data_IF_370139827695
#
_entry.id   IF_370139827695
#
_cell.length_a   1.000
_cell.length_b   1.000
_cell.length_c   1.000
_cell.angle_alpha   90.00
_cell.angle_beta   90.00
_cell.angle_gamma   90.00
#
_symmetry.space_group_name_H-M   'P 1'
#
loop_
_entity.id
_entity.type
_entity.pdbx_description
1 polymer ?
#
# COMPACT_ATOMS: atom_id res chain seq x y z
N UNK A 1 7.06 -29.00 -5.34
CA UNK A 1 5.89 -30.16 -6.47
C UNK A 1 4.24 -30.17 -5.86
N UNK A 2 3.59 -30.02 -6.40
CA UNK A 2 2.36 -29.63 -5.35
C UNK A 2 1.74 -30.54 -5.47
N UNK A 3 1.49 -30.82 -3.85
CA UNK A 3 0.13 -31.68 -3.01
C UNK A 3 -1.02 -32.21 -3.77
N UNK A 4 -1.92 -33.14 -2.80
CA UNK A 4 -2.85 -33.79 -3.60
C UNK A 4 -4.08 -32.39 -3.21
N UNK A 5 -3.79 -31.40 -2.71
CA UNK A 5 -5.18 -30.40 -2.22
C UNK A 5 -4.83 -29.65 -3.46
N UNK A 6 -3.46 -29.07 -3.85
CA UNK A 6 -3.26 -27.78 -4.28
C UNK A 6 -3.65 -28.09 -5.61
N UNK A 7 -3.21 -29.99 -6.30
CA UNK A 7 -3.75 -30.29 -7.73
C UNK A 7 -5.27 -30.36 -7.55
N UNK A 8 -6.28 -30.31 -6.98
CA UNK A 8 -7.35 -30.95 -6.33
C UNK A 8 -7.75 -29.26 -6.96
N UNK A 9 -7.47 -28.66 -6.62
CA UNK A 9 -7.88 -26.81 -6.44
C UNK A 9 -7.31 -26.05 -7.75
N UNK A 10 -6.27 -26.64 -8.25
CA UNK A 10 -5.73 -26.43 -9.55
C UNK A 10 -6.75 -26.91 -10.88
N UNK A 11 -7.34 -28.18 -10.35
CA UNK A 11 -8.17 -28.95 -11.77
C UNK A 11 -9.65 -27.86 -11.28
N UNK A 12 -9.77 -27.74 -10.26
CA UNK A 12 -11.01 -27.27 -10.25
C UNK A 12 -11.05 -25.60 -10.86
N UNK A 13 -9.95 -24.83 -10.89
CA UNK A 13 -9.79 -23.18 -11.63
C UNK A 13 -9.78 -23.91 -12.90
N UNK A 14 -8.75 -24.65 -13.62
CA UNK A 14 -8.39 -25.13 -14.70
C UNK A 14 -9.92 -25.59 -15.42
N UNK A 15 -11.02 -25.93 -15.11
CA UNK A 15 -12.41 -26.13 -15.36
C UNK A 15 -12.84 -24.87 -15.55
N UNK A 16 -12.46 -23.88 -15.48
CA UNK A 16 -13.11 -22.22 -15.20
C UNK A 16 -11.93 -21.82 -16.66
N UNK A 17 -11.25 -21.97 -17.55
CA UNK A 17 -11.11 -22.03 -18.62
C UNK A 17 -12.02 -21.82 -19.43
N UNK A 18 -12.14 -20.59 -20.34
CA UNK A 18 -12.89 -20.59 -21.46
C UNK A 18 -12.55 -20.80 -22.84
N UNK A 19 -11.04 -20.91 -23.15
CA UNK A 19 -10.39 -20.47 -24.70
C UNK A 19 -9.25 -21.59 -23.91
N UNK A 20 -8.71 -22.22 -24.55
CA UNK A 20 -7.14 -23.19 -24.24
C UNK A 20 -6.17 -22.20 -24.39
N UNK A 21 -5.44 -22.57 -23.76
CA UNK A 21 -3.89 -22.63 -23.29
C UNK A 21 -2.76 -23.10 -24.00
N UNK A 22 -1.55 -22.85 -23.83
CA UNK A 22 -0.67 -23.02 -24.32
C UNK A 22 0.36 -22.84 -23.12
N UNK A 23 1.39 -23.64 -22.63
CA UNK A 23 2.43 -23.27 -22.05
C UNK A 23 3.90 -23.65 -22.65
N UNK A 24 4.97 -22.50 -23.14
CA UNK A 24 5.74 -22.69 -24.16
C UNK A 24 6.89 -22.44 -23.43
N UNK A 25 7.56 -24.02 -23.21
CA UNK A 25 8.56 -24.10 -22.27
C UNK A 25 9.86 -23.87 -22.88
N UNK A 26 11.19 -23.32 -22.24
CA UNK A 26 12.28 -22.87 -21.99
C UNK A 26 12.74 -23.69 -21.32
N UNK A 27 13.35 -24.92 -21.30
CA UNK A 27 14.13 -25.75 -20.12
C UNK A 27 16.07 -25.68 -20.29
N UNK A 28 16.37 -26.52 -19.02
CA UNK A 28 17.64 -26.87 -18.79
C UNK A 28 17.67 -27.86 -18.04
N UNK A 29 18.81 -28.20 -18.12
CA UNK A 29 18.92 -29.56 -17.67
C UNK A 29 19.21 -29.07 -15.60
N UNK A 30 19.10 -28.35 -15.46
CA UNK A 30 19.01 -28.04 -13.54
C UNK A 30 17.80 -28.53 -13.10
N UNK A 31 18.53 -28.60 -11.15
CA UNK A 31 17.71 -29.19 -10.87
C UNK A 31 15.98 -28.61 -10.76
N UNK A 32 16.35 -27.23 -10.93
CA UNK A 32 14.60 -26.41 -10.89
C UNK A 32 14.06 -26.40 -12.49
N UNK A 33 14.89 -26.93 -13.71
CA UNK A 33 14.66 -26.99 -15.32
C UNK A 33 13.62 -28.85 -14.64
N UNK A 34 14.25 -29.62 -14.06
CA UNK A 34 13.48 -30.48 -13.70
C UNK A 34 11.88 -30.75 -13.05
N UNK A 35 12.42 -29.41 -12.09
CA UNK A 35 11.01 -29.74 -11.54
C UNK A 35 10.01 -28.56 -12.18
N UNK A 36 10.52 -27.61 -12.83
CA UNK A 36 9.63 -26.68 -13.88
C UNK A 36 8.50 -27.60 -14.84
N UNK A 37 9.54 -28.62 -15.81
CA UNK A 37 9.09 -29.97 -16.43
C UNK A 37 7.95 -30.50 -15.82
N UNK A 38 7.95 -30.90 -14.64
CA UNK A 38 7.14 -31.73 -14.01
C UNK A 38 6.18 -31.07 -13.47
N UNK A 39 6.32 -29.93 -13.34
CA UNK A 39 5.12 -28.79 -12.94
C UNK A 39 4.30 -28.70 -14.03
N UNK A 40 4.76 -28.18 -14.97
CA UNK A 40 4.14 -28.32 -16.22
C UNK A 40 3.09 -28.85 -17.01
N UNK A 41 3.97 -30.62 -16.96
CA UNK A 41 3.19 -31.94 -17.14
C UNK A 41 2.22 -32.09 -16.08
N UNK A 42 2.56 -31.52 -14.67
CA UNK A 42 1.23 -32.01 -14.35
C UNK A 42 0.43 -31.17 -14.30
N UNK A 43 0.08 -29.11 -14.68
CA UNK A 43 -0.80 -28.60 -14.95
C UNK A 43 -1.67 -29.37 -16.36
N UNK A 44 -0.82 -29.77 -17.41
CA UNK A 44 -1.31 -30.25 -18.65
C UNK A 44 -2.43 -31.56 -18.60
N UNK A 45 -1.96 -32.42 -17.33
CA UNK A 45 -2.85 -33.49 -16.89
C UNK A 45 -4.08 -33.01 -15.91
N UNK A 46 -4.37 -32.10 -15.73
CA UNK A 46 -5.16 -31.60 -15.10
C UNK A 46 -5.93 -31.05 -15.75
N UNK A 47 -5.94 -30.66 -17.43
CA UNK A 47 -7.14 -30.20 -17.93
C UNK A 47 -6.95 -30.15 -19.47
N UNK A 48 -7.74 -30.81 -20.56
CA UNK A 48 -7.97 -31.00 -22.16
C UNK A 48 -7.68 -29.66 -22.91
N UNK A 49 -7.83 -28.34 -21.88
CA UNK A 49 -7.25 -27.33 -22.75
C UNK A 49 -5.93 -26.46 -22.27
N UNK A 50 -5.33 -27.31 -21.49
CA UNK A 50 -3.79 -26.88 -21.39
C UNK A 50 -3.16 -27.61 -22.32
N UNK A 51 -2.06 -27.28 -22.82
CA UNK A 51 -1.09 -27.86 -24.23
C UNK A 51 0.33 -27.61 -23.29
N UNK A 52 1.03 -28.16 -23.75
CA UNK A 52 2.88 -27.48 -23.44
C UNK A 52 3.55 -27.97 -24.91
N UNK A 53 4.50 -27.05 -24.81
CA UNK A 53 5.37 -26.96 -26.15
C UNK A 53 7.10 -27.01 -25.37
N UNK A 54 7.39 -27.94 -25.46
CA UNK A 54 9.12 -27.51 -25.00
C UNK A 54 9.93 -27.25 -26.11
N UNK A 55 9.64 -26.78 -26.94
CA UNK A 55 10.50 -26.04 -27.81
C UNK A 55 10.58 -24.54 -27.74
N UNK A 56 10.91 -24.19 -27.05
CA UNK A 56 10.93 -22.74 -26.61
C UNK A 56 12.87 -22.62 -26.16
N UNK A 57 12.94 -21.35 -26.31
CA UNK A 57 14.27 -21.30 -26.54
C UNK A 57 14.74 -19.69 -25.72
N UNK A 58 13.98 -19.31 -25.20
CA UNK A 58 14.33 -18.31 -24.35
C UNK A 58 15.70 -18.10 -23.62
N UNK A 59 16.07 -17.04 -23.21
CA UNK A 59 17.37 -16.61 -22.73
C UNK A 59 17.91 -17.03 -21.15
N UNK A 60 16.18 -16.90 -20.65
CA UNK A 60 16.34 -17.33 -18.84
C UNK A 60 15.79 -18.64 -18.93
N UNK A 61 16.79 -19.74 -18.68
CA UNK A 61 16.37 -20.84 -18.19
C UNK A 61 16.53 -21.37 -16.78
N UNK A 62 16.15 -22.36 -16.61
CA UNK A 62 14.38 -22.42 -16.79
C UNK A 62 13.13 -21.18 -16.82
N UNK A 63 12.53 -20.97 -18.16
CA UNK A 63 11.48 -20.15 -18.30
C UNK A 63 10.27 -21.15 -18.65
N UNK A 64 8.91 -20.62 -18.74
CA UNK A 64 7.97 -20.46 -19.78
C UNK A 64 6.96 -19.56 -19.45
N UNK A 65 6.50 -19.64 -21.16
CA UNK A 65 4.87 -18.88 -21.18
C UNK A 65 3.82 -19.44 -21.33
N UNK A 66 3.10 -18.60 -20.18
CA UNK A 66 1.38 -18.73 -20.53
C UNK A 66 1.16 -17.62 -21.70
N UNK A 67 0.42 -18.46 -22.73
CA UNK A 67 -0.55 -17.98 -23.80
C UNK A 67 -1.31 -18.24 -24.58
N UNK A 68 -1.87 -17.72 -24.73
CA UNK A 68 -3.26 -18.30 -25.89
C UNK A 68 -3.39 -19.55 -27.06
N UNK A 69 -3.81 -20.29 -27.11
CA UNK A 69 -3.62 -20.85 -28.47
C UNK A 69 -3.27 -20.39 -29.73
N UNK A 70 -2.24 -20.64 -30.17
CA UNK A 70 -1.87 -19.54 -31.94
C UNK A 70 -1.43 -18.34 -31.27
N UNK A 71 -1.07 -18.28 -29.86
CA UNK A 71 -0.15 -17.21 -29.41
C UNK A 71 1.25 -17.65 -28.78
N UNK A 72 2.43 -16.55 -29.12
CA UNK A 72 3.55 -17.39 -28.44
C UNK A 72 3.89 -15.92 -27.56
N UNK A 73 3.26 -15.08 -27.10
CA UNK A 73 3.61 -13.71 -26.22
C UNK A 73 2.19 -14.29 -24.97
N UNK A 74 3.06 -13.95 -23.98
CA UNK A 74 1.76 -13.58 -22.96
C UNK A 74 2.61 -13.66 -21.42
N UNK A 75 2.42 -13.80 -20.78
CA UNK A 75 2.83 -13.84 -19.40
C UNK A 75 4.05 -14.54 -19.18
N UNK A 76 5.53 -14.66 -18.56
CA UNK A 76 6.62 -15.35 -18.92
C UNK A 76 6.52 -16.03 -17.19
N UNK A 77 7.12 -17.05 -16.68
CA UNK A 77 7.59 -17.16 -15.28
C UNK A 77 9.23 -17.86 -15.88
N UNK A 78 10.02 -17.28 -15.39
CA UNK A 78 11.50 -17.34 -15.12
C UNK A 78 12.19 -18.23 -13.60
N UNK A 79 11.93 -19.28 -14.04
CA UNK A 79 12.23 -20.12 -12.05
C UNK A 79 11.05 -20.43 -11.62
N UNK A 80 10.85 -21.48 -10.74
CA UNK A 80 9.83 -21.63 -10.04
C UNK A 80 8.37 -21.26 -9.73
N UNK A 81 6.84 -20.57 -10.37
CA UNK A 81 6.28 -19.86 -9.23
C UNK A 81 5.46 -20.39 -8.79
N UNK A 82 5.88 -21.08 -7.45
CA UNK A 82 5.41 -21.62 -6.55
C UNK A 82 5.38 -20.67 -4.90
N UNK A 83 5.07 -21.54 -3.86
CA UNK A 83 4.94 -20.63 -2.73
C UNK A 83 4.01 -19.27 -2.55
N UNK A 84 3.78 -18.15 -2.20
CA UNK A 84 2.98 -17.35 -2.43
C UNK A 84 2.44 -16.97 -3.96
N UNK A 85 3.29 -17.39 -5.20
CA UNK A 85 2.96 -17.03 -6.54
C UNK A 85 2.70 -18.46 -6.89
N UNK A 86 2.14 -19.35 -6.13
CA UNK A 86 0.93 -20.43 -7.01
C UNK A 86 -0.32 -19.79 -7.47
N UNK A 87 -1.19 -18.81 -6.30
CA UNK A 87 -1.57 -18.01 -6.71
C UNK A 87 -2.04 -17.05 -7.92
N UNK A 88 -0.90 -16.32 -8.31
CA UNK A 88 -0.32 -15.71 -9.38
C UNK A 88 -0.54 -16.43 -10.50
N UNK A 89 0.37 -17.77 -10.60
CA UNK A 89 -0.04 -18.79 -11.71
C UNK A 89 -0.99 -19.17 -12.04
N UNK A 90 -2.11 -19.46 -10.85
CA UNK A 90 -3.17 -19.90 -11.47
C UNK A 90 -4.58 -18.84 -11.94
N UNK A 91 -4.05 -17.27 -11.24
CA UNK A 91 -4.55 -16.66 -11.73
C UNK A 91 -3.84 -16.00 -13.23
N UNK A 92 -2.74 -16.31 -13.90
CA UNK A 92 -2.24 -15.56 -15.23
C UNK A 92 -2.86 -17.10 -15.64
N UNK A 93 -2.86 -18.36 -15.58
CA UNK A 93 -3.89 -19.42 -16.37
C UNK A 93 -4.93 -19.00 -16.86
N UNK A 94 -5.93 -18.63 -15.78
CA UNK A 94 -7.75 -18.31 -15.82
C UNK A 94 -7.36 -17.16 -16.59
N UNK A 95 -7.27 -16.10 -16.38
CA UNK A 95 -7.23 -14.88 -17.09
C UNK A 95 -6.74 -14.78 -18.78
N UNK A 96 -5.53 -16.06 -18.90
CA UNK A 96 -5.07 -15.98 -20.34
C UNK A 96 -6.28 -17.02 -21.00
N UNK A 97 -6.84 -18.06 -20.28
CA UNK A 97 -7.87 -18.71 -20.62
C UNK A 97 -8.99 -18.25 -20.80
N UNK A 98 -9.43 -16.93 -20.17
CA UNK A 98 -10.40 -15.89 -20.60
C UNK A 98 -11.36 -15.75 -19.32
N UNK A 99 -10.92 -16.21 -18.04
CA UNK A 99 -11.89 -16.40 -17.02
C UNK A 99 -11.34 -14.53 -16.62
N UNK A 100 -12.53 -14.24 -16.30
CA UNK A 100 -12.35 -12.54 -16.24
C UNK A 100 -11.79 -11.94 -15.03
N UNK A 101 -11.26 -10.78 -14.93
CA UNK A 101 -9.89 -10.75 -13.97
C UNK A 101 -10.98 -9.66 -12.84
N UNK A 102 -11.22 -9.90 -11.35
CA UNK A 102 -11.83 -9.42 -10.21
C UNK A 102 -11.60 -7.68 -10.25
N UNK A 103 -11.03 -6.99 -11.08
CA UNK A 103 -11.13 -5.42 -10.94
C UNK A 103 -12.04 -4.46 -11.75
N UNK A 104 -12.37 -3.52 -11.64
CA UNK A 104 -12.61 -2.46 -12.29
C UNK A 104 -12.57 -2.49 -13.87
N UNK A 105 -13.57 -2.36 -14.67
CA UNK A 105 -13.61 -2.56 -15.98
C UNK A 105 -13.16 -1.08 -16.64
N UNK A 106 -12.72 0.08 -15.70
CA UNK A 106 -12.29 1.08 -15.94
C UNK A 106 -10.95 1.14 -15.74
N UNK A 107 -10.31 -0.08 -15.33
CA UNK A 107 -8.81 -0.26 -15.22
C UNK A 107 -8.52 -1.15 -16.25
N UNK A 108 -9.33 -2.15 -16.34
CA UNK A 108 -8.72 -2.74 -18.06
C UNK A 108 -9.07 -2.04 -18.98
N UNK A 109 -9.73 -0.93 -19.32
CA UNK A 109 -9.81 -0.28 -20.53
C UNK A 109 -8.05 1.14 -20.19
N UNK A 110 -7.80 1.21 -19.14
CA UNK A 110 -7.02 2.40 -19.37
C UNK A 110 -5.50 1.28 -19.47
N UNK A 111 -5.51 -0.31 -19.34
CA UNK A 111 -4.44 -0.95 -19.36
C UNK A 111 -4.37 -1.44 -21.01
N UNK A 112 -5.99 -1.32 -21.43
CA UNK A 112 -5.30 -1.68 -22.68
C UNK A 112 -5.01 -0.36 -23.78
N UNK A 113 -5.71 0.98 -23.34
CA UNK A 113 -5.43 2.21 -23.86
C UNK A 113 -3.63 2.62 -23.60
N UNK A 114 -2.96 1.63 -23.09
CA UNK A 114 -1.49 2.39 -22.87
C UNK A 114 -0.77 2.16 -24.47
N UNK A 115 -0.10 3.34 -24.29
CA UNK A 115 0.21 3.30 -25.59
C UNK A 115 1.81 3.52 -25.40
N UNK A 116 2.63 2.48 -26.20
CA UNK A 116 3.95 2.06 -25.91
C UNK A 116 4.14 1.18 -25.31
N UNK A 117 5.55 0.34 -25.69
CA UNK A 117 6.48 -0.98 -25.73
C UNK A 117 7.04 -0.87 -24.18
N UNK A 118 6.35 -1.94 -23.23
CA UNK A 118 6.09 -2.17 -21.95
C UNK A 118 6.81 -3.37 -21.56
N UNK A 119 8.14 -3.66 -21.62
CA UNK A 119 8.98 -4.96 -20.84
C UNK A 119 9.12 -4.74 -19.53
N UNK A 120 8.43 -5.40 -18.56
CA UNK A 120 8.40 -5.49 -17.26
C UNK A 120 8.90 -6.92 -17.07
N UNK A 121 10.10 -6.74 -16.00
CA UNK A 121 10.58 -7.38 -15.12
C UNK A 121 10.60 -7.67 -13.85
N UNK A 122 9.95 -8.66 -13.29
CA UNK A 122 9.78 -8.57 -11.51
C UNK A 122 10.24 -9.75 -11.10
N UNK A 123 11.21 -9.31 -10.01
CA UNK A 123 11.91 -10.26 -8.97
C UNK A 123 11.04 -10.32 -7.99
N UNK A 124 11.03 -11.38 -7.67
CA UNK A 124 9.85 -12.54 -6.09
C UNK A 124 11.16 -13.39 -5.86
N UNK A 125 10.18 -13.63 -4.48
CA UNK A 125 11.12 -14.68 -3.79
C UNK A 125 9.62 -15.68 -3.40
N UNK A 126 9.78 -16.93 -3.20
CA UNK A 126 9.05 -17.78 -2.97
C UNK A 126 8.60 -17.44 -1.53
N UNK A 127 9.09 -17.27 -0.32
CA UNK A 127 8.98 -16.42 1.10
C UNK A 127 8.31 -15.20 0.90
N UNK A 128 8.15 -14.30 0.02
CA UNK A 128 7.71 -12.92 -0.18
C UNK A 128 6.21 -13.15 0.12
N UNK A 129 5.75 -12.78 0.86
CA UNK A 129 4.23 -12.65 1.00
C UNK A 129 3.22 -10.93 0.24
N UNK A 130 4.46 -10.41 -0.29
CA UNK A 130 3.73 -8.79 -0.77
C UNK A 130 4.02 -8.88 -2.36
N UNK A 131 4.43 -10.08 -2.91
CA UNK A 131 5.13 -10.25 -4.42
C UNK A 131 4.10 -10.55 -4.81
N UNK A 132 3.03 -11.26 -4.89
CA UNK A 132 2.10 -11.99 -5.83
C UNK A 132 1.36 -10.89 -6.06
N UNK A 133 0.51 -10.04 -5.21
CA UNK A 133 -0.14 -8.63 -5.74
C UNK A 133 0.54 -7.40 -7.15
N UNK A 134 2.18 -7.65 -7.03
CA UNK A 134 2.43 -7.03 -7.98
C UNK A 134 2.88 -7.77 -9.11
N UNK A 135 3.06 -9.01 -9.15
CA UNK A 135 3.23 -10.39 -9.98
C UNK A 135 2.06 -10.05 -10.50
N UNK A 136 1.05 -10.22 -10.09
CA UNK A 136 -0.54 -10.21 -10.43
C UNK A 136 -1.02 -8.78 -11.46
N UNK A 137 -0.83 -7.93 -10.84
CA UNK A 137 -1.13 -6.66 -11.58
C UNK A 137 -0.23 -6.62 -13.00
N UNK A 138 0.90 -6.72 -13.00
CA UNK A 138 2.19 -6.87 -14.02
C UNK A 138 1.17 -8.10 -15.36
N UNK A 139 1.11 -9.39 -14.50
CA UNK A 139 0.68 -10.37 -15.34
C UNK A 139 -1.15 -10.11 -16.20
N UNK A 140 -1.67 -9.67 -15.31
CA UNK A 140 -2.87 -8.51 -15.77
C UNK A 140 -2.84 -8.08 -17.21
N UNK A 141 -1.96 -6.87 -16.92
CA UNK A 141 -1.47 -5.75 -18.01
C UNK A 141 -0.82 -6.75 -18.75
N UNK A 142 0.09 -7.47 -19.04
CA UNK A 142 0.09 -8.49 -20.38
C UNK A 142 -0.81 -9.24 -21.30
N UNK A 143 -1.49 -9.23 -19.99
CA UNK A 143 -2.54 -10.47 -20.85
C UNK A 143 -3.92 -9.35 -21.35
N UNK A 144 -4.06 -8.02 -20.56
CA UNK A 144 -5.23 -7.30 -21.80
C UNK A 144 -4.52 -6.37 -22.71
N UNK A 145 -2.84 -5.77 -22.69
CA UNK A 145 -2.55 -5.11 -23.64
C UNK A 145 -0.99 -5.96 -24.11
N UNK A 146 -1.19 -6.33 -26.08
CA UNK A 146 -0.09 -6.80 -26.35
C UNK A 146 1.35 -6.29 -26.82
N UNK A 147 1.14 -4.91 -26.04
CA UNK A 147 2.47 -3.88 -25.99
C UNK A 147 3.07 -4.06 -24.87
N UNK A 148 2.61 -4.71 -23.59
CA UNK A 148 2.98 -5.02 -22.24
C UNK A 148 3.48 -6.60 -22.24
N UNK A 149 4.72 -6.56 -21.95
CA UNK A 149 5.20 -8.28 -21.82
C UNK A 149 6.08 -8.14 -19.83
N UNK A 150 5.64 -8.96 -19.83
CA UNK A 150 5.91 -9.37 -18.27
C UNK A 150 6.62 -10.88 -18.14
N UNK A 151 7.77 -10.66 -17.39
CA UNK A 151 8.78 -11.54 -16.80
C UNK A 151 8.69 -11.45 -15.48
N UNK A 152 8.02 -12.86 -15.00
CA UNK A 152 8.31 -12.80 -13.68
C UNK A 152 9.03 -13.55 -13.60
N UNK A 153 10.49 -13.25 -12.38
CA UNK A 153 11.57 -14.39 -12.09
C UNK A 153 11.68 -14.32 -10.60
N UNK A 154 12.18 -15.86 -10.01
CA UNK A 154 12.20 -16.30 -9.06
C UNK A 154 13.57 -16.01 -9.00
N UNK A 155 14.16 -15.14 -7.57
CA UNK A 155 15.69 -14.82 -7.16
C UNK A 155 16.22 -15.83 -7.06
N UNK A 156 16.32 -16.74 -6.63
CA UNK A 156 16.36 -18.00 -6.14
C UNK A 156 17.06 -19.03 -7.26
N UNK A 157 16.27 -18.68 -8.34
CA UNK A 157 16.87 -19.63 -8.91
C UNK A 157 17.98 -18.60 -10.38
N UNK A 158 17.38 -17.76 -10.16
CA UNK A 158 18.34 -16.02 -10.89
C UNK A 158 19.72 -15.42 -9.98
N UNK A 159 20.05 -16.20 -8.82
CA UNK A 159 20.91 -15.27 -8.04
C UNK A 159 22.17 -14.26 -9.12
N UNK A 160 22.53 -14.58 -9.72
CA UNK A 160 23.70 -14.18 -10.94
C UNK A 160 23.06 -12.98 -10.95
N UNK A 161 21.27 -12.13 -11.70
CA UNK A 161 21.16 -11.20 -11.60
C UNK A 161 20.61 -10.72 -10.64
N UNK A 162 20.30 -11.26 -9.42
CA UNK A 162 20.17 -10.79 -8.30
C UNK A 162 21.14 -9.69 -8.09
N UNK A 163 22.48 -10.71 -7.77
CA UNK A 163 23.88 -9.95 -7.06
C UNK A 163 24.21 -8.78 -8.64
N UNK A 164 24.19 -8.93 -9.85
CA UNK A 164 24.63 -7.98 -10.50
C UNK A 164 23.24 -6.72 -11.01
N UNK A 165 22.25 -7.14 -10.51
CA UNK A 165 21.42 -5.56 -10.65
C UNK A 165 21.12 -5.11 -9.09
N UNK A 166 22.05 -5.49 -8.35
CA UNK A 166 21.52 -5.34 -6.83
C UNK A 166 20.41 -5.09 -5.97
N UNK A 167 20.17 -6.14 -6.29
CA UNK A 167 18.26 -6.28 -5.52
C UNK A 167 18.68 -6.42 -4.16
N UNK A 168 18.37 -5.59 -3.87
CA UNK A 168 18.34 -5.89 -1.95
C UNK A 168 17.06 -6.08 -1.30
N UNK A 169 15.94 -5.85 -1.90
CA UNK A 169 14.42 -6.39 -1.67
C UNK A 169 13.47 -6.81 -2.60
N UNK A 170 12.77 -7.44 -2.34
CA UNK A 170 11.86 -8.01 -3.55
C UNK A 170 10.45 -7.66 -2.98
N UNK A 171 9.15 -7.20 -3.61
CA UNK A 171 9.37 -7.18 -4.83
C UNK A 171 9.81 -6.05 -5.68
N UNK A 172 11.07 -6.40 -6.51
CA UNK A 172 11.52 -5.30 -7.51
C UNK A 172 11.09 -5.17 -8.62
N UNK A 173 10.92 -4.49 -9.49
CA UNK A 173 10.12 -4.07 -10.25
C UNK A 173 11.19 -3.59 -11.51
N UNK A 174 11.35 -3.97 -13.13
CA UNK A 174 12.26 -3.00 -13.64
C UNK A 174 11.06 -3.00 -14.72
N UNK A 175 11.05 -1.54 -15.57
CA UNK A 175 10.82 -1.51 -16.67
C UNK A 175 11.24 -0.93 -18.23
N UNK A 176 11.86 -1.91 -18.96
CA UNK A 176 12.83 -1.55 -19.90
C UNK A 176 14.56 -1.60 -19.52
N UNK A 177 15.17 -2.66 -18.70
CA UNK A 177 16.40 -2.51 -18.00
C UNK A 177 16.56 -1.38 -17.13
N UNK A 178 15.42 -0.22 -16.39
CA UNK A 178 15.80 0.49 -15.52
C UNK A 178 14.67 -0.09 -14.64
N UNK A 179 15.23 0.53 -12.97
CA UNK A 179 14.25 0.36 -11.80
C UNK A 179 13.05 1.17 -12.02
N UNK A 180 11.76 0.47 -11.93
CA UNK A 180 10.87 1.32 -11.85
C UNK A 180 9.97 1.23 -10.51
N UNK A 181 10.23 0.01 -9.54
CA UNK A 181 9.75 0.12 -8.31
C UNK A 181 10.23 -0.68 -7.24
N UNK A 182 10.05 -0.68 -6.11
CA UNK A 182 10.63 -1.81 -5.37
C UNK A 182 9.08 -1.51 -4.20
N UNK A 183 9.06 -2.74 -3.54
CA UNK A 183 7.65 -2.48 -2.67
C UNK A 183 6.13 -3.11 -3.34
N UNK A 184 5.44 -3.19 -2.41
CA UNK A 184 3.89 -3.44 -3.11
C UNK A 184 3.67 -2.42 -3.45
N UNK A 185 2.71 -2.51 -4.76
CA UNK A 185 2.05 -1.47 -6.07
C UNK A 185 0.54 -2.48 -6.25
N UNK A 186 -0.35 -1.52 -6.19
CA UNK A 186 -1.73 -1.90 -7.23
C UNK A 186 -1.73 -1.74 -8.78
N UNK A 187 -2.15 -2.38 -9.27
CA UNK A 187 -2.15 -2.32 -10.88
C UNK A 187 -2.74 -0.85 -11.63
N UNK A 188 -3.41 -0.02 -10.57
CA UNK A 188 -3.52 1.46 -10.88
C UNK A 188 -2.74 2.38 -10.88
N UNK A 189 -1.70 1.95 -9.76
CA UNK A 189 -0.86 2.51 -9.61
C UNK A 189 0.39 2.65 -10.19
N UNK A 190 0.32 1.37 -11.13
CA UNK A 190 1.46 0.97 -12.38
C UNK A 190 0.90 1.66 -13.80
N UNK A 191 -0.28 1.62 -13.69
CA UNK A 191 -0.53 2.64 -14.91
C UNK A 191 -0.92 3.74 -15.11
N UNK A 192 -1.33 4.51 -13.92
CA UNK A 192 -0.74 5.90 -13.77
C UNK A 192 0.72 6.28 -13.61
N UNK A 193 1.56 5.52 -13.20
CA UNK A 193 3.10 6.02 -13.61
C UNK A 193 3.49 5.53 -14.92
N UNK A 194 2.72 4.51 -15.78
CA UNK A 194 3.35 4.50 -17.19
C UNK A 194 2.42 5.60 -18.18
N UNK A 195 1.35 5.92 -17.51
CA UNK A 195 0.08 6.57 -18.88
C UNK A 195 0.28 8.27 -17.94
N UNK A 196 1.65 8.81 -19.72
CA UNK A 196 1.79 10.42 -19.58
C UNK A 196 0.62 10.76 -20.24
N UNK A 197 -0.42 10.13 -20.21
CA UNK A 197 -1.95 11.10 -21.00
C UNK A 197 -3.03 10.75 -19.81
N UNK A 198 -2.76 9.67 -18.49
CA UNK A 198 -3.58 9.33 -18.00
C UNK A 198 -4.34 10.63 -17.28
N UNK A 199 -3.75 11.40 -16.99
CA UNK A 199 -4.05 12.90 -16.06
C UNK A 199 -4.98 13.45 -16.62
N UNK A 200 -4.46 13.72 -18.11
CA UNK A 200 -5.61 14.66 -18.84
C UNK A 200 -6.80 14.05 -19.42
N UNK A 201 -6.57 12.70 -19.48
CA UNK A 201 -8.08 11.42 -19.80
C UNK A 201 -8.71 11.45 -18.51
N UNK A 202 -8.42 11.02 -17.25
CA UNK A 202 -8.86 10.90 -15.91
C UNK A 202 -9.05 12.64 -16.21
N UNK A 203 -8.68 13.98 -15.96
CA UNK A 203 -9.11 14.57 -16.07
C UNK A 203 -10.08 14.86 -16.97
N UNK A 204 -10.56 14.45 -18.06
CA UNK A 204 -11.79 14.93 -18.88
C UNK A 204 -13.01 14.07 -18.48
N UNK A 205 -12.58 12.63 -17.91
CA UNK A 205 -13.56 11.71 -17.49
C UNK A 205 -14.56 12.63 -16.23
N UNK A 206 -13.83 12.86 -15.17
CA UNK A 206 -13.61 13.90 -14.02
C UNK A 206 -14.48 15.10 -14.50
N UNK A 207 -14.33 15.70 -15.57
CA UNK A 207 -15.02 17.21 -16.23
C UNK A 207 -16.43 17.07 -16.43
N UNK A 208 -16.60 15.66 -17.10
CA UNK A 208 -17.73 15.19 -17.91
C UNK A 208 -18.80 14.57 -16.77
N UNK A 209 -18.27 14.50 -15.32
CA UNK A 209 -19.54 14.12 -14.25
C UNK A 209 -20.31 15.01 -14.44
N UNK A 210 -21.78 14.63 -14.33
CA UNK A 210 -22.58 15.65 -13.50
C UNK A 210 -22.20 16.19 -12.39
N UNK A 211 -23.02 17.11 -11.75
CA UNK A 211 -22.53 17.38 -10.51
C UNK A 211 -22.85 16.45 -9.49
N UNK A 212 -22.76 16.58 -8.21
CA UNK A 212 -23.11 15.75 -7.12
C UNK A 212 -24.13 16.38 -6.57
N UNK A 213 -24.98 15.60 -5.75
CA UNK A 213 -25.40 16.16 -4.71
C UNK A 213 -24.56 16.88 -3.49
N UNK A 214 -23.61 15.32 -3.06
CA UNK A 214 -22.71 15.09 -2.39
C UNK A 214 -21.44 14.90 -2.66
N UNK A 215 -20.62 16.13 -2.48
CA UNK A 215 -18.93 15.19 -3.10
C UNK A 215 -17.98 15.31 -1.32
N UNK A 216 -17.66 14.18 -1.26
CA UNK A 216 -16.31 13.97 -0.37
C UNK A 216 -15.22 13.92 -0.49
N UNK A 217 -14.29 14.98 -0.23
CA UNK A 217 -13.18 14.91 -0.48
C UNK A 217 -12.20 14.08 0.79
N UNK A 218 -11.52 13.07 0.07
CA UNK A 218 -10.82 12.28 1.35
C UNK A 218 -11.87 10.91 1.72
N UNK A 219 -10.94 9.29 1.36
CA UNK A 219 -11.57 8.15 1.32
C UNK A 219 -11.43 7.18 2.53
N UNK A 220 -10.67 8.11 3.83
CA UNK A 220 -10.46 7.70 4.71
C UNK A 220 -11.79 7.00 5.78
N UNK A 221 -11.82 7.03 6.69
CA UNK A 221 -13.19 6.08 7.56
C UNK A 221 -13.91 7.22 7.54
N UNK A 222 -13.54 8.37 7.94
CA UNK A 222 -14.83 9.73 7.70
C UNK A 222 -15.47 9.75 6.38
N UNK A 223 -14.49 9.57 5.26
CA UNK A 223 -15.31 10.02 4.16
C UNK A 223 -16.38 9.12 3.50
N UNK A 224 -15.42 7.99 4.04
CA UNK A 224 -16.63 6.12 3.40
C UNK A 224 -17.74 6.24 4.37
N UNK A 225 -17.52 6.46 5.72
CA UNK A 225 -18.98 6.77 6.73
C UNK A 225 -19.93 7.78 6.15
N UNK A 226 -19.35 8.92 5.72
CA UNK A 226 -19.88 9.88 5.03
C UNK A 226 -20.94 9.66 3.71
N UNK A 227 -19.88 8.87 2.98
CA UNK A 227 -20.65 8.41 2.01
C UNK A 227 -21.87 6.93 1.52
N UNK A 228 -21.42 6.30 2.92
CA UNK A 228 -22.56 5.24 3.50
C UNK A 228 -24.02 5.90 3.13
N UNK A 229 -23.88 7.22 4.35
CA UNK A 229 -25.03 7.81 4.83
C UNK A 229 -25.89 8.40 4.07
N UNK A 230 -24.99 9.48 3.54
CA UNK A 230 -25.93 10.20 2.34
C UNK A 230 -25.75 9.30 0.87
N UNK A 231 -25.36 8.17 0.59
CA UNK A 231 -26.03 6.82 -0.44
C UNK A 231 -27.21 6.37 -0.06
N UNK A 232 -27.55 6.20 1.29
CA UNK A 232 -28.70 5.48 1.59
C UNK A 232 -29.59 6.55 1.92
N UNK A 233 -29.49 7.82 1.51
CA UNK A 233 -30.39 8.88 1.27
C UNK A 233 -31.16 8.99 -0.56
N UNK A 234 -30.63 7.90 -0.95
CA UNK A 234 -30.80 7.79 -2.58
C UNK A 234 -30.31 9.10 -3.13
N UNK A 235 -29.26 9.78 -2.87
CA UNK A 235 -28.36 10.75 -3.27
C UNK A 235 -27.64 10.65 -4.51
N UNK A 236 -27.05 11.42 -5.37
CA UNK A 236 -25.72 11.44 -6.13
C UNK A 236 -24.67 12.03 -5.34
N UNK A 237 -24.41 10.51 -4.72
CA UNK A 237 -22.58 10.87 -4.18
C UNK A 237 -21.55 10.30 -4.89
N UNK A 238 -20.50 11.52 -4.19
CA UNK A 238 -19.24 10.79 -4.67
C UNK A 238 -18.08 10.93 -3.98
N UNK A 239 -17.38 10.41 -3.76
CA UNK A 239 -15.91 10.41 -3.23
C UNK A 239 -14.30 10.67 -4.40
N UNK A 240 -13.39 11.75 -3.77
CA UNK A 240 -13.02 12.38 -4.25
C UNK A 240 -11.46 11.37 -3.15
N UNK A 241 -10.35 10.85 -3.79
CA UNK A 241 -9.84 10.27 -2.82
C UNK A 241 -8.42 10.20 -3.60
N UNK A 242 -7.08 10.52 -2.80
CA UNK A 242 -6.00 9.92 -3.24
C UNK A 242 -5.81 8.68 -3.39
N UNK A 243 -5.97 7.86 -1.81
CA UNK A 243 -5.54 6.89 -1.51
C UNK A 243 -7.20 6.30 -0.55
N UNK A 244 -7.84 5.25 -1.27
CA UNK A 244 -9.21 4.82 -0.45
C UNK A 244 -8.92 3.94 0.81
N UNK A 245 -9.16 4.33 1.98
CA UNK A 245 -9.17 3.75 3.46
C UNK A 245 -8.09 5.07 4.08
N UNK A 246 -7.63 5.64 3.83
CA UNK A 246 -6.51 6.54 4.08
C UNK A 246 -5.18 6.05 5.13
N UNK A 247 -5.35 6.61 6.16
CA UNK A 247 -4.15 5.98 7.51
C UNK A 247 -3.89 4.91 7.49
N UNK A 248 -5.70 4.25 7.61
CA UNK A 248 -5.99 2.95 8.10
C UNK A 248 -4.84 1.85 7.19
N UNK A 249 -4.81 2.38 6.17
CA UNK A 249 -4.08 1.24 5.25
C UNK A 249 -2.63 0.60 5.73
N UNK A 250 -1.69 1.85 6.86
CA UNK A 250 -0.42 1.97 7.21
C UNK A 250 -0.48 1.27 8.15
N UNK A 251 -1.56 0.96 8.50
CA UNK A 251 -1.84 -0.16 10.20
C UNK A 251 -1.69 -1.24 10.39
N UNK A 252 -0.61 -1.49 11.06
CA UNK A 252 -0.25 -2.93 10.89
C UNK A 252 -2.05 -3.83 11.96
N UNK A 253 -2.36 -3.72 13.19
CA UNK A 253 -3.24 -4.22 14.13
C UNK A 253 -4.23 -3.18 14.34
N UNK A 254 -5.68 -3.67 14.65
CA UNK A 254 -6.37 -2.73 15.31
C UNK A 254 -7.40 -3.44 16.12
N UNK A 255 -7.26 -3.02 16.92
CA UNK A 255 -7.94 -3.57 18.23
C UNK A 255 -9.27 -3.25 18.72
N UNK A 256 -9.26 -1.54 18.07
CA UNK A 256 -9.99 -0.75 19.10
C UNK A 256 -11.33 -0.07 18.22
N UNK A 257 -11.45 -0.94 16.85
CA UNK A 257 -12.55 -0.98 16.09
C UNK A 257 -13.88 -1.32 16.82
N UNK A 258 -14.97 -0.92 17.57
CA UNK A 258 -15.99 -1.12 18.50
C UNK A 258 -16.48 -2.60 17.41
N UNK A 259 -17.05 -3.04 18.23
CA UNK A 259 -17.68 -4.92 17.82
C UNK A 259 -16.61 -5.85 17.03
N UNK A 260 -15.08 -4.90 16.75
CA UNK A 260 -14.21 -6.10 16.14
C UNK A 260 -13.08 -6.40 16.50
N UNK A 261 -13.11 -7.53 17.66
CA UNK A 261 -12.06 -7.64 18.49
C UNK A 261 -10.56 -7.80 17.69
N UNK A 262 -9.93 -7.87 16.75
CA UNK A 262 -9.01 -7.68 15.80
C UNK A 262 -8.77 -7.38 14.64
N UNK A 263 -8.67 -6.56 13.71
CA UNK A 263 -8.34 -6.75 12.17
C UNK A 263 -6.82 -5.94 11.93
N UNK A 264 -6.76 -6.32 10.89
CA UNK A 264 -5.75 -5.00 9.80
C UNK A 264 -6.03 -4.23 9.11
N UNK A 265 -5.14 -3.36 9.03
CA UNK A 265 -5.32 -1.83 7.80
C UNK A 265 -6.11 -2.26 6.73
N UNK A 266 -5.18 -2.86 6.16
CA UNK A 266 -5.68 -3.35 4.24
C UNK A 266 -7.16 -4.17 4.25
N UNK A 267 -7.19 -5.15 5.65
CA UNK A 267 -8.62 -5.42 5.19
C UNK A 267 -9.68 -4.69 6.27
N UNK A 268 -9.53 -3.97 6.75
CA UNK A 268 -10.47 -2.73 7.27
C UNK A 268 -10.52 -1.50 6.29
N UNK A 269 -10.02 -1.58 5.57
CA UNK A 269 -9.53 -0.47 4.30
C UNK A 269 -10.65 -1.42 3.11
N UNK A 270 -10.52 -2.37 2.70
CA UNK A 270 -11.21 -3.62 1.80
C UNK A 270 -12.74 -3.45 2.55
N UNK A 271 -12.84 -3.70 3.70
CA UNK A 271 -14.16 -4.03 4.29
C UNK A 271 -15.03 -2.48 4.50
N UNK A 272 -14.36 -1.43 4.37
CA UNK A 272 -14.68 0.11 3.90
C UNK A 272 -15.29 0.19 2.71
N UNK A 273 -14.60 -0.23 1.86
CA UNK A 273 -14.74 0.17 0.34
C UNK A 273 -15.96 -0.48 -0.05
N UNK A 274 -15.61 -2.34 0.15
CA UNK A 274 -16.74 -2.75 0.07
C UNK A 274 -18.45 -2.27 0.26
N UNK A 275 -18.31 -1.90 1.32
CA UNK A 275 -19.56 -1.51 1.96
C UNK A 275 -19.88 0.04 1.07
N UNK A 276 -19.19 0.83 0.46
CA UNK A 276 -19.25 2.10 0.04
C UNK A 276 -19.92 1.77 -1.66
N UNK A 277 -19.09 0.66 -2.24
CA UNK A 277 -19.51 0.16 -3.09
C UNK A 277 -20.72 -0.30 -3.60
N UNK A 278 -21.88 -1.04 -2.43
CA UNK A 278 -22.62 -1.24 -2.32
C UNK A 278 -23.75 -0.63 -1.99
N UNK A 279 -23.49 0.70 -2.08
CA UNK A 279 -24.80 1.51 -2.41
C UNK A 279 -24.48 2.37 -3.72
N UNK A 280 -23.64 1.97 -4.71
CA UNK A 280 -23.36 2.63 -5.80
C UNK A 280 -22.70 3.38 -5.77
N UNK A 281 -21.93 4.02 -5.01
CA UNK A 281 -20.91 5.59 -4.76
C UNK A 281 -20.20 5.23 -5.61
N UNK A 282 -19.65 6.50 -6.36
CA UNK A 282 -19.16 6.68 -7.26
C UNK A 282 -17.72 7.52 -6.56
N UNK A 283 -16.61 6.35 -6.84
CA UNK A 283 -15.37 6.41 -5.91
C UNK A 283 -13.90 6.58 -6.60
N UNK A 284 -13.79 7.75 -6.76
CA UNK A 284 -12.58 8.30 -7.44
C UNK A 284 -11.34 8.67 -7.22
N UNK A 285 -11.06 7.07 -7.14
CA UNK A 285 -9.26 7.21 -6.47
C UNK A 285 -8.37 7.78 -7.51
N UNK A 286 -6.94 7.98 -6.30
CA UNK A 286 -5.85 8.57 -7.41
C UNK A 286 -5.80 9.86 -7.63
N UNK A 287 -6.81 10.54 -6.89
CA UNK A 287 -7.39 12.18 -7.03
C UNK A 287 -7.52 12.89 -5.89
N UNK A 288 -6.32 13.83 -6.10
CA UNK A 288 -5.84 15.08 -5.17
C UNK A 288 -6.88 16.28 -5.38
N UNK A 289 -6.85 16.65 -4.44
CA UNK A 289 -7.67 18.46 -4.64
C UNK A 289 -6.97 19.27 -4.08
N UNK A 290 -6.61 20.16 -5.09
CA UNK A 290 -5.62 21.37 -5.49
C UNK A 290 -6.50 23.00 -4.64
N UNK A 291 -8.18 22.90 -5.01
CA UNK A 291 -8.41 24.28 -4.55
C UNK A 291 -9.86 24.02 -4.43
N UNK A 292 -10.40 24.36 -3.52
CA UNK A 292 -12.18 24.78 -3.03
C UNK A 292 -12.19 26.38 -3.43
N UNK A 293 -13.82 26.23 -4.15
CA UNK A 293 -13.94 27.31 -5.36
C UNK A 293 -15.47 27.33 -4.22
N UNK A 294 -16.53 28.21 -3.64
CA UNK A 294 -17.55 28.82 -3.32
C UNK A 294 -18.13 28.10 -3.97
N UNK A 295 -19.99 28.39 -3.66
CA UNK A 295 -20.15 28.53 -4.90
C UNK A 295 -20.65 29.79 -5.41
N UNK A 296 -20.64 29.89 -6.88
CA UNK A 296 -20.83 30.78 -7.48
C UNK A 296 -22.73 31.15 -7.77
N UNK A 297 -22.93 31.42 -8.74
CA UNK A 297 -24.80 31.92 -9.38
C UNK A 297 -25.39 30.43 -9.54
N UNK A 298 -24.55 29.65 -10.15
CA UNK A 298 -25.25 27.96 -10.17
C UNK A 298 -25.60 27.37 -8.90
N UNK A 299 -25.06 28.41 -7.72
CA UNK A 299 -25.38 27.14 -6.45
C UNK A 299 -24.61 25.99 -6.08
N UNK A 300 -23.70 25.98 -7.18
CA UNK A 300 -22.51 24.66 -6.84
C UNK A 300 -21.52 24.47 -6.78
N UNK A 301 -20.79 24.29 -5.15
CA UNK A 301 -19.41 23.98 -4.96
C UNK A 301 -18.51 23.39 -5.84
N UNK A 302 -17.11 24.61 -6.49
CA UNK A 302 -16.09 23.26 -7.36
C UNK A 302 -14.51 22.88 -6.64
N UNK A 303 -14.63 21.57 -6.86
CA UNK A 303 -13.33 20.92 -5.91
C UNK A 303 -12.47 20.72 -8.18
N UNK A 304 -11.05 21.80 -7.45
CA UNK A 304 -9.87 21.38 -8.41
C UNK A 304 -9.30 20.20 -8.10
N UNK A 305 -8.95 19.84 -9.07
CA UNK A 305 -7.63 18.33 -8.37
C UNK A 305 -6.56 18.76 -9.20
N UNK A 306 -5.66 17.96 -8.88
CA UNK A 306 -3.96 18.50 -9.05
C UNK A 306 -4.29 18.20 -10.16
N UNK A 307 -4.55 17.58 -11.31
CA UNK A 307 -4.66 16.83 -12.67
C UNK A 307 -5.40 17.91 -13.96
N UNK A 308 -5.93 19.30 -13.19
CA UNK A 308 -6.44 19.94 -13.20
C UNK A 308 -8.24 19.90 -13.73
N UNK A 309 -8.51 18.77 -13.38
CA UNK A 309 -10.13 18.36 -13.00
C UNK A 309 -10.61 19.22 -12.64
N UNK A 310 -12.31 19.38 -12.72
CA UNK A 310 -13.07 20.73 -12.00
C UNK A 310 -14.22 19.32 -11.66
N UNK A 311 -14.36 18.84 -10.42
CA UNK A 311 -15.53 18.31 -10.09
C UNK A 311 -16.62 19.36 -9.32
N UNK A 312 -18.21 19.42 -9.55
CA UNK A 312 -18.88 19.96 -9.00
C UNK A 312 -19.99 19.14 -8.22
N UNK A 313 -20.73 19.93 -7.11
CA UNK A 313 -21.83 20.03 -6.20
C UNK A 313 -21.99 20.55 -5.47
N UNK A 314 -23.61 20.04 -5.08
CA UNK A 314 -24.57 20.68 -4.39
C UNK A 314 -24.06 21.33 -2.98
N UNK A 315 -23.09 20.07 -2.26
CA UNK A 315 -22.41 20.31 -1.01
C UNK A 315 -20.83 19.91 -1.21
N UNK A 316 -20.42 19.72 -0.06
CA UNK A 316 -18.81 19.51 -0.02
C UNK A 316 -18.44 19.02 1.36
N UNK A 317 -18.29 17.60 1.43
CA UNK A 317 -17.71 17.29 3.07
C UNK A 317 -16.13 16.94 2.71
N UNK A 318 -15.61 17.85 3.62
CA UNK A 318 -14.20 17.54 3.67
C UNK A 318 -13.66 16.55 4.79
N UNK A 319 -13.15 15.94 4.43
CA UNK A 319 -12.51 14.73 5.36
C UNK A 319 -10.97 14.15 4.64
N UNK A 320 -10.20 14.50 4.35
CA UNK A 320 -8.57 14.80 4.35
C UNK A 320 -7.72 14.22 5.22
N UNK A 321 -8.33 14.37 6.74
CA UNK A 321 -7.41 13.82 7.49
C UNK A 321 -6.42 14.50 7.76
N UNK A 322 -5.02 13.81 8.45
CA UNK A 322 -4.10 14.61 8.67
C UNK A 322 -2.98 14.14 8.48
N UNK A 323 -1.60 14.33 8.67
CA UNK A 323 -0.54 13.42 8.77
C UNK A 323 0.74 13.52 9.56
N UNK A 324 1.04 13.05 10.48
CA UNK A 324 1.76 12.75 11.53
C UNK A 324 3.37 13.40 11.33
N UNK A 325 3.75 14.44 11.89
CA UNK A 325 5.08 15.07 11.71
C UNK A 325 6.31 13.84 11.81
N UNK A 326 6.85 13.81 11.04
CA UNK A 326 8.36 12.49 11.18
C UNK A 326 9.26 13.21 11.47
N UNK A 327 10.01 12.61 12.75
CA UNK A 327 11.21 13.29 13.09
C UNK A 327 12.37 13.24 11.92
N UNK A 328 12.42 12.57 10.91
CA UNK A 328 13.19 12.58 9.66
C UNK A 328 14.56 12.08 10.46
N UNK A 329 14.64 11.03 10.92
CA UNK A 329 15.96 10.71 11.44
C UNK A 329 16.18 9.09 10.67
N UNK A 330 17.56 8.51 10.91
CA UNK A 330 17.74 7.24 10.15
C UNK A 330 17.14 6.37 11.57
N UNK A 331 16.67 5.29 10.64
CA UNK A 331 15.80 4.31 11.08
C UNK A 331 14.74 4.47 11.78
N UNK A 332 13.93 5.72 11.35
CA UNK A 332 12.45 5.87 11.94
C UNK A 332 11.78 5.17 10.61
N UNK A 333 11.70 5.21 9.54
CA UNK A 333 11.15 4.77 8.19
C UNK A 333 11.26 3.03 7.93
N UNK A 334 12.74 2.72 8.63
CA UNK A 334 12.59 1.50 8.29
C UNK A 334 12.33 0.47 9.46
N UNK A 335 12.21 1.09 11.25
CA UNK A 335 11.11 0.60 12.13
C UNK A 335 10.17 1.52 12.45
N UNK A 336 9.38 1.64 11.40
CA UNK A 336 7.23 2.35 11.09
C UNK A 336 7.11 0.72 11.07
N UNK A 337 6.36 0.73 11.90
CA UNK A 337 5.63 -0.61 12.41
C UNK A 337 6.00 -1.79 12.69
N UNK A 338 7.48 -1.51 13.28
CA UNK A 338 8.21 -2.59 13.88
C UNK A 338 9.31 -1.76 15.65
N UNK A 339 8.23 -1.46 15.82
CA UNK A 339 8.56 -0.46 17.13
C UNK A 339 8.25 1.10 17.18
N UNK A 340 8.59 1.84 15.85
CA UNK A 340 8.33 2.68 15.98
C UNK A 340 6.37 3.00 15.34
N UNK A 341 6.25 4.00 16.22
CA UNK A 341 4.45 4.33 16.25
C UNK A 341 4.39 6.03 16.47
N UNK A 342 3.05 5.66 15.99
CA UNK A 342 2.25 7.24 15.73
C UNK A 342 1.44 7.44 16.80
N UNK A 343 0.79 6.28 17.07
CA UNK A 343 -0.71 6.48 17.60
C UNK A 343 -0.57 5.61 19.22
N UNK A 344 -0.16 6.40 20.28
CA UNK A 344 -0.35 5.56 22.07
C UNK A 344 -1.43 4.66 22.22
N UNK A 345 -2.80 5.21 21.84
CA UNK A 345 -3.97 4.60 22.03
C UNK A 345 -4.06 3.05 21.32
N UNK A 346 -3.22 3.14 20.01
CA UNK A 346 -3.25 2.20 18.68
C UNK A 346 -2.48 0.94 19.27
N UNK A 347 -0.84 1.39 19.66
CA UNK A 347 0.09 0.41 19.80
C UNK A 347 0.51 0.02 20.98
N UNK A 348 -0.29 1.04 22.54
CA UNK A 348 0.23 1.06 23.68
C UNK A 348 0.17 -0.25 24.45
N UNK A 349 -0.72 -0.83 23.82
CA UNK A 349 -1.23 -2.45 24.20
C UNK A 349 0.65 -3.63 24.45
N UNK A 350 0.53 -3.26 22.62
CA UNK A 350 1.67 -4.24 22.49
C UNK A 350 3.08 -3.76 23.02
N UNK A 351 3.01 -3.12 24.02
CA UNK A 351 4.38 -2.81 24.53
C UNK A 351 4.46 -2.96 26.54
N UNK A 352 3.73 -3.97 26.43
CA UNK A 352 3.09 -4.03 27.90
C UNK A 352 4.50 -5.00 28.65
N UNK A 353 5.12 -4.90 29.88
CA UNK A 353 6.21 -4.88 30.26
C UNK A 353 7.53 -4.48 29.72
N UNK A 354 6.98 -3.40 28.61
CA UNK A 354 8.38 -3.54 27.65
C UNK A 354 9.30 -1.75 28.13
N UNK A 355 10.52 -1.23 27.80
CA UNK A 355 10.83 -0.05 27.90
C UNK A 355 10.49 0.72 26.20
N UNK A 356 9.82 1.85 26.57
CA UNK A 356 9.52 2.88 25.22
C UNK A 356 9.83 4.39 25.62
N UNK A 357 9.82 4.81 24.48
CA UNK A 357 10.40 6.23 23.90
C UNK A 357 8.83 7.42 23.71
N UNK A 358 9.00 8.36 24.41
CA UNK A 358 7.67 9.24 23.41
C UNK A 358 8.86 10.30 22.81
N UNK A 359 8.58 10.90 21.79
CA UNK A 359 9.37 11.78 21.17
C UNK A 359 8.22 13.04 21.05
N UNK A 360 8.41 14.19 21.71
CA UNK A 360 7.81 15.37 22.00
C UNK A 360 6.96 15.97 23.16
N UNK A 361 7.19 16.59 23.54
CA UNK A 361 7.06 17.62 25.33
C UNK A 361 5.79 18.49 25.15
N UNK A 362 5.04 18.49 24.33
CA UNK A 362 3.50 18.73 24.18
C UNK A 362 2.43 18.14 25.12
N UNK A 363 1.28 18.97 25.12
CA UNK A 363 0.28 18.31 25.32
C UNK A 363 -0.27 16.33 25.05
N UNK A 364 -0.27 15.98 23.57
CA UNK A 364 0.04 15.06 23.14
C UNK A 364 1.27 14.05 23.23
N UNK A 365 2.12 14.51 23.50
CA UNK A 365 3.50 13.91 24.02
C UNK A 365 3.62 13.37 25.53
N UNK A 366 2.68 14.35 26.63
CA UNK A 366 2.93 14.38 28.15
C UNK A 366 1.87 13.48 28.10
N UNK A 367 0.45 13.76 27.61
CA UNK A 367 -0.32 12.82 27.72
C UNK A 367 -0.19 10.85 27.55
N UNK A 368 0.75 10.90 26.28
CA UNK A 368 1.29 9.40 25.86
C UNK A 368 1.41 8.90 26.62
N UNK A 369 3.08 10.20 27.49
CA UNK A 369 3.61 9.21 28.19
C UNK A 369 3.09 8.69 29.80
N UNK A 370 2.07 9.77 29.94
CA UNK A 370 1.25 9.39 31.38
C UNK A 370 0.50 8.00 31.04
N UNK A 371 -0.11 7.72 29.76
CA UNK A 371 -1.14 6.53 29.64
C UNK A 371 -0.24 5.47 29.47
N UNK A 372 0.70 5.55 28.44
CA UNK A 372 1.73 4.16 28.26
C UNK A 372 2.77 3.77 29.81
N UNK A 373 2.95 4.93 30.47
CA UNK A 373 3.56 4.63 31.99
C UNK A 373 2.85 3.71 32.62
N UNK A 374 1.43 3.89 32.66
CA UNK A 374 0.23 2.34 33.15
C UNK A 374 0.41 1.11 32.42
N UNK A 375 1.10 1.16 31.30
CA UNK A 375 0.90 -0.21 30.66
C UNK A 375 2.54 -0.86 30.09
N UNK A 376 3.56 -0.26 30.37
CA UNK A 376 4.67 -0.45 30.21
C UNK A 376 5.53 -0.62 31.35
N UNK A 377 7.12 -1.43 31.21
CA UNK A 377 7.67 -0.92 32.05
C UNK A 377 8.53 0.32 32.52
N UNK A 378 8.68 1.31 31.52
CA UNK A 378 9.71 2.56 31.25
C UNK A 378 9.10 3.66 30.17
N UNK A 379 8.81 4.56 30.93
CA UNK A 379 8.38 5.61 29.35
C UNK A 379 9.98 6.44 29.66
N UNK A 380 10.68 6.77 27.98
CA UNK A 380 11.12 7.51 28.50
C UNK A 380 11.04 9.01 27.40
N UNK A 381 10.63 10.12 27.88
CA UNK A 381 9.81 11.54 27.21
C UNK A 381 11.58 12.41 26.84
N UNK A 382 11.28 12.36 25.14
CA UNK A 382 12.71 13.17 24.77
C UNK A 382 11.68 14.76 24.30
N UNK A 383 12.14 15.54 24.63
CA UNK A 383 11.61 16.88 24.47
C UNK A 383 13.13 17.81 23.93
N UNK A 384 12.82 18.52 22.70
CA UNK A 384 13.67 18.66 21.93
C UNK A 384 14.20 20.52 22.36
N UNK A 385 12.77 21.58 23.47
CA UNK A 385 13.59 22.50 23.23
C UNK A 385 14.21 22.42 25.18
N UNK A 386 13.98 23.00 25.63
CA UNK A 386 14.58 23.36 26.82
C UNK A 386 13.65 22.85 28.23
N UNK A 387 13.00 23.06 28.01
CA UNK A 387 11.19 22.52 28.41
C UNK A 387 10.38 21.69 28.09
N UNK A 388 9.26 21.61 28.53
CA UNK A 388 8.21 20.76 28.21
C UNK A 388 6.89 22.49 28.10
N UNK A 389 6.63 21.90 26.55
CA UNK A 389 5.21 22.68 26.47
C UNK A 389 3.99 22.29 26.73
N UNK A 390 3.89 21.06 27.11
CA UNK A 390 2.50 20.83 27.87
C UNK A 390 1.89 22.01 29.12
N UNK A 391 0.42 21.42 29.44
CA UNK A 391 0.00 22.29 30.83
C UNK A 391 0.49 21.95 31.80
N UNK A 392 0.61 22.73 32.87
CA UNK A 392 1.45 22.39 33.97
C UNK A 392 0.84 21.21 35.05
N UNK A 393 -0.20 21.17 34.98
CA UNK A 393 -1.33 19.76 35.35
C UNK A 393 -0.59 18.40 34.98
N UNK A 394 -0.36 18.59 33.37
CA UNK A 394 -0.04 17.15 32.82
C UNK A 394 1.32 17.17 32.99
N UNK A 395 2.21 18.37 32.94
CA UNK A 395 3.82 18.17 33.09
C UNK A 395 4.04 17.22 35.23
N UNK A 396 3.22 18.07 35.80
CA UNK A 396 3.10 18.13 37.24
C UNK A 396 2.91 16.19 37.49
N UNK A 397 1.56 15.91 36.83
CA UNK A 397 1.27 14.68 36.89
C UNK A 397 2.48 13.59 36.12
N UNK A 398 2.89 13.87 34.72
CA UNK A 398 3.93 12.80 34.51
C UNK A 398 5.00 13.06 35.08
N UNK A 399 5.21 14.40 36.47
CA UNK A 399 6.97 13.99 36.97
C UNK A 399 6.47 13.33 38.42
N UNK A 400 5.35 13.10 38.72
CA UNK A 400 4.89 12.35 39.74
C UNK A 400 4.92 10.56 39.41
N UNK A 401 5.28 10.33 38.42
CA UNK A 401 5.08 8.60 37.68
C UNK A 401 6.78 8.25 38.19
N UNK A 402 6.79 7.58 38.66
CA UNK A 402 8.54 6.36 38.93
C UNK A 402 8.68 5.88 38.14
N UNK A 403 8.23 5.62 36.97
CA UNK A 403 8.57 4.65 35.65
C UNK A 403 8.54 5.57 34.58
N UNK A 404 9.17 7.14 35.10
CA UNK A 404 9.09 7.56 33.49
C UNK A 404 10.38 8.88 33.97
N UNK A 405 11.15 8.57 32.94
CA UNK A 405 12.48 9.91 32.66
C UNK A 405 11.91 11.06 31.32
N UNK A 406 12.78 12.05 31.84
CA UNK A 406 12.19 12.88 30.99
C UNK A 406 13.63 13.78 30.72
N UNK A 407 14.10 13.82 29.31
CA UNK A 407 14.74 14.31 28.90
C UNK A 407 14.56 15.91 28.38
N UNK A 408 14.89 17.16 28.57
CA UNK A 408 15.04 18.42 27.56
C UNK A 408 16.22 18.65 27.10
N UNK A 409 16.13 19.50 26.03
CA UNK A 409 17.28 19.89 25.02
C UNK A 409 17.40 18.47 24.41
N UNK A 410 16.65 17.17 23.75
CA UNK A 410 16.96 15.77 23.80
C UNK A 410 16.62 16.07 22.63
N UNK A 411 17.39 16.02 21.06
CA UNK A 411 17.22 15.94 19.86
C UNK A 411 17.72 14.67 19.37
N UNK A 412 16.65 13.67 19.04
CA UNK A 412 16.72 12.22 18.53
C UNK A 412 17.59 12.50 17.24
N UNK A 413 18.46 11.29 16.85
CA UNK A 413 19.42 11.40 16.44
C UNK A 413 19.73 10.03 15.24
N UNK A 414 18.82 9.46 15.98
CA UNK A 414 18.87 7.88 15.33
C UNK A 414 17.97 7.00 15.79
N UNK A 415 17.16 6.33 15.37
CA UNK A 415 15.74 4.90 16.18
C UNK A 415 16.60 3.77 15.32
N UNK A 416 17.77 2.75 17.02
CA UNK A 416 18.17 1.74 16.15
C UNK A 416 17.69 0.28 16.39
N UNK A 417 17.88 -0.66 15.47
CA UNK A 417 17.18 -2.03 15.67
C UNK A 417 18.39 -2.81 15.45
N UNK A 418 17.38 -4.23 15.59
CA UNK A 418 18.21 -5.35 15.18
C UNK A 418 18.37 -5.94 13.52
N UNK A 419 17.89 -5.16 13.08
CA UNK A 419 17.39 -5.85 11.40
C UNK A 419 16.01 -6.49 11.42
N UNK A 420 15.36 -6.27 12.87
CA UNK A 420 13.81 -7.05 12.50
C UNK A 420 13.56 -5.92 13.46
N UNK A 421 13.35 -5.68 14.56
CA UNK A 421 12.48 -4.31 15.38
C UNK A 421 13.22 -3.00 16.25
N UNK A 422 12.85 -1.88 16.89
CA UNK A 422 13.60 -1.40 17.53
C UNK A 422 13.87 -2.37 18.77
N UNK A 423 15.57 -1.60 18.99
CA UNK A 423 16.20 -1.75 20.00
C UNK A 423 16.79 -0.61 21.06
N UNK A 424 16.15 -0.12 20.56
CA UNK A 424 16.85 1.95 21.09
C UNK A 424 16.48 2.95 20.44
N UNK A 425 16.82 3.85 20.35
CA UNK A 425 17.00 5.15 20.32
C UNK A 425 18.24 6.00 20.92
N UNK A 426 19.13 6.81 19.65
CA UNK A 426 19.88 7.78 20.28
C UNK A 426 19.50 9.45 19.90
N UNK A 427 20.17 9.87 20.87
CA UNK A 427 19.88 11.69 20.53
C UNK A 427 20.90 11.96 21.17
N UNK A 428 21.17 13.60 20.89
CA UNK A 428 21.98 14.67 21.30
C UNK A 428 21.17 15.58 22.45
N UNK A 429 22.08 15.82 23.24
CA UNK A 429 21.53 17.17 23.96
C UNK A 429 22.36 18.14 23.54
N UNK A 430 21.53 18.97 22.62
CA UNK A 430 21.40 20.52 22.54
C UNK A 430 22.50 20.44 23.27
N UNK A 431 22.19 20.87 24.46
CA UNK A 431 22.84 22.11 25.36
C UNK A 431 24.56 21.92 25.46
N UNK A 432 24.83 20.55 25.71
CA UNK A 432 26.70 20.45 25.13
C UNK A 432 26.75 19.39 24.45
N UNK A 433 26.24 19.18 23.73
CA UNK A 433 26.30 18.20 22.25
C UNK A 433 26.88 16.64 22.52
N UNK A 434 26.19 16.40 24.06
CA UNK A 434 26.79 14.64 24.06
C UNK A 434 25.65 13.77 23.92
N UNK A 435 26.02 12.51 23.12
CA UNK A 435 25.09 11.66 22.64
C UNK A 435 25.34 10.81 23.77
N UNK A 436 23.87 10.52 23.43
CA UNK A 436 22.92 9.38 24.26
C UNK A 436 22.70 8.20 23.66
N UNK A 437 22.74 6.94 24.33
CA UNK A 437 21.90 6.04 23.89
C UNK A 437 20.46 5.37 24.75
N UNK A 438 19.33 4.75 24.27
CA UNK A 438 18.46 4.70 25.35
C UNK A 438 18.23 2.97 24.51
N UNK A 439 18.10 2.14 25.75
CA UNK A 439 17.72 0.93 25.17
C UNK A 439 16.27 1.08 25.47
N UNK A 440 15.52 0.24 24.59
CA UNK A 440 13.89 0.59 24.50
C UNK A 440 13.77 -0.59 23.10
N UNK A 441 11.94 -1.04 23.31
CA UNK A 441 11.56 -1.89 22.42
C UNK A 441 10.38 -1.05 21.89
N UNK A 442 10.02 0.23 22.15
CA UNK A 442 9.23 1.37 21.20
C UNK A 442 9.34 2.83 21.16
N UNK A 443 9.19 3.33 19.88
CA UNK A 443 9.30 4.91 20.01
C UNK A 443 8.20 5.34 19.74
N UNK A 444 7.83 6.19 20.58
CA UNK A 444 6.10 6.98 19.73
C UNK A 444 6.46 8.39 19.66
N UNK A 445 6.16 8.46 17.99
CA UNK A 445 6.11 9.90 17.76
C UNK A 445 5.45 10.91 18.12
N UNK A 446 5.23 12.11 18.59
CA UNK A 446 4.04 12.66 19.17
C UNK A 446 4.56 14.13 18.75
N UNK A 447 5.71 14.40 17.87
CA UNK A 447 5.79 15.71 17.36
C UNK A 447 4.51 17.01 16.74
N UNK A 448 3.14 16.49 16.46
CA UNK A 448 2.15 17.03 16.53
C UNK A 448 1.54 16.27 14.83
N UNK A 449 0.07 16.82 14.96
CA UNK A 449 -0.48 16.35 13.87
C UNK A 449 -0.53 17.55 12.68
N UNK A 450 -0.57 17.26 11.56
CA UNK A 450 -0.15 18.08 10.36
C UNK A 450 -1.96 17.94 9.53
N UNK A 451 -2.66 18.90 9.62
CA UNK A 451 -3.62 18.42 8.99
C UNK A 451 -3.86 19.12 7.27
N UNK A 452 -4.50 17.81 6.46
CA UNK A 452 -4.36 18.21 5.16
C UNK A 452 -5.26 19.07 4.37
N UNK A 453 -5.15 20.42 5.09
CA UNK A 453 -5.95 21.55 4.54
C UNK A 453 -5.00 22.67 4.12
N UNK A 454 -4.11 22.65 3.89
CA UNK A 454 -3.30 23.75 3.64
C UNK A 454 -3.51 24.10 1.79
N UNK A 455 -4.26 23.67 1.53
CA UNK A 455 -5.16 23.89 0.11
C UNK A 455 -5.98 24.45 0.26
N UNK A 456 -7.21 24.92 1.25
CA UNK A 456 -8.24 25.13 2.07
C UNK A 456 -7.82 27.09 2.41
N UNK A 457 -6.69 27.24 2.37
CA UNK A 457 -6.52 28.66 3.02
C UNK A 457 -6.68 29.59 2.41
N UNK A 458 -7.89 30.50 2.66
CA UNK A 458 -8.11 31.44 2.53
C UNK A 458 -9.88 31.58 1.88
N UNK A 459 -10.20 29.97 1.54
CA UNK A 459 -11.25 29.60 1.56
C UNK A 459 -12.15 29.30 2.38
N UNK A 460 -12.01 28.21 3.44
CA UNK A 460 -12.28 28.13 4.78
C UNK A 460 -11.79 28.38 6.10
N UNK A 461 -12.35 28.76 7.16
CA UNK A 461 -11.64 29.33 8.20
C UNK A 461 -10.77 28.31 8.73
N UNK A 462 -9.58 28.50 9.17
CA UNK A 462 -8.83 27.06 9.50
C UNK A 462 -8.46 27.78 11.19
N UNK A 463 -8.03 26.82 11.90
CA UNK A 463 -7.30 27.07 13.32
C UNK A 463 -6.21 27.41 13.05
N UNK A 464 -5.66 27.28 14.60
CA UNK A 464 -4.36 28.36 14.44
C UNK A 464 -2.88 27.48 14.18
N UNK A 465 -3.58 25.77 14.31
CA UNK A 465 -3.17 24.65 13.95
C UNK A 465 -3.41 24.14 12.51
N UNK A 466 -4.09 24.74 12.08
CA UNK A 466 -4.57 24.33 10.54
C UNK A 466 -5.62 23.36 10.21
N UNK A 467 -6.62 23.45 11.69
CA UNK A 467 -7.77 22.36 11.33
C UNK A 467 -8.55 23.22 10.79
N UNK A 468 -9.69 21.99 10.08
CA UNK A 468 -11.00 23.43 9.61
C UNK A 468 -12.03 23.74 10.70
#
# INVERSE_FOLDING_TARGET
MLDDSLKTQLQQYLGLLRQPIRLIASLDDSETGTDMKALLETIVSLSDKVTLDTSGNDARKPSFVVAREGETQGVRFAGLPLGHEFTSLVLALLWTGGHPPKVEQDVIDSIKALDGDFSFEVYMSLTCHNCPDVVQALSLMAIFNPKVKTTVIEGGAFQKEVEERQIMAVPMVFLNGEVFASGRMSVEEIVAKLDTGAASRDAAKLNAKDPFEVLIVGGGPAGAAAAVYAARKGIRVGVAAERFGGQVNDTMAIENYISVLETDGPKFAAALEAQVRHYGVDIMNLQRADKLIPAGLDGLVQVQMENGATLKAKTVILSTGARWRNVNVPGEAEYKNKGVAYCPHCDGPLFKGKRTAVIGGGNSGVEAAIDLAGIVEHVTLVEFADQLKADAVLVDKLKSLPNVTIHVNAQTTEITGDGSKVNGLRYKDRANGTEHHVELAGVFVQIGLVPNTEWLKGTVELSKFGEI
#
